data_IF_131240342861
#
_entry.id   IF_131240342861
#
_cell.length_a   1.000
_cell.length_b   1.000
_cell.length_c   1.000
_cell.angle_alpha   90.00
_cell.angle_beta   90.00
_cell.angle_gamma   90.00
#
_symmetry.space_group_name_H-M   'P 1'
#
loop_
_entity.id
_entity.type
_entity.pdbx_description
1 polymer ?
#
# COMPACT_ATOMS: atom_id res chain seq x y z
N UNK A 1 4.48 -18.84 14.69
CA UNK A 1 5.04 -17.90 13.30
C UNK A 1 4.37 -17.52 12.59
N UNK A 2 4.11 -18.50 11.49
CA UNK A 2 3.34 -18.37 10.42
C UNK A 2 1.71 -17.55 10.60
N UNK A 3 0.73 -18.19 11.46
CA UNK A 3 -0.30 -17.78 11.99
C UNK A 3 0.04 -15.85 12.05
N UNK A 4 0.98 -15.29 13.39
CA UNK A 4 0.79 -14.11 13.59
C UNK A 4 1.71 -13.30 12.72
N UNK A 5 2.56 -13.78 11.55
CA UNK A 5 3.37 -12.85 10.59
C UNK A 5 1.71 -12.99 9.39
N UNK A 6 0.92 -13.82 8.74
CA UNK A 6 -0.14 -13.40 8.19
C UNK A 6 -1.18 -12.41 8.71
N UNK A 7 -1.32 -12.49 10.21
CA UNK A 7 -2.16 -11.65 10.99
C UNK A 7 -2.05 -10.21 11.07
N UNK A 8 -0.35 -10.02 11.26
CA UNK A 8 0.70 -8.94 10.94
C UNK A 8 0.47 -8.41 9.86
N UNK A 9 0.42 -8.92 8.69
CA UNK A 9 -0.02 -8.35 7.28
C UNK A 9 -1.62 -7.80 7.01
N UNK A 10 -2.37 -8.62 7.43
CA UNK A 10 -3.43 -8.26 7.43
C UNK A 10 -3.95 -6.98 8.24
N UNK A 11 -3.33 -7.07 9.30
CA UNK A 11 -3.19 -5.54 10.86
C UNK A 11 -3.02 -4.41 9.73
N UNK A 12 -1.83 -4.49 8.96
CA UNK A 12 -0.84 -3.56 8.53
C UNK A 12 -1.42 -2.65 7.47
N UNK A 13 -2.56 -3.70 6.79
CA UNK A 13 -3.34 -3.13 5.66
C UNK A 13 -5.27 -2.57 6.18
N UNK A 14 -5.47 -2.83 7.62
CA UNK A 14 -6.47 -1.43 8.11
C UNK A 14 -5.44 -0.71 8.93
N UNK A 15 -4.40 -0.26 7.71
CA UNK A 15 -3.38 1.31 8.31
C UNK A 15 -2.82 1.39 10.11
N UNK A 16 -2.31 -0.17 10.36
CA UNK A 16 -1.23 -0.44 11.51
C UNK A 16 -0.04 -0.07 10.86
N UNK A 17 0.77 0.54 12.19
CA UNK A 17 2.33 0.62 11.68
C UNK A 17 3.21 -0.89 11.56
N UNK A 18 3.62 -1.16 10.82
CA UNK A 18 4.32 -2.33 10.74
C UNK A 18 5.14 -3.20 12.32
N UNK A 19 5.37 -2.46 12.93
CA UNK A 19 5.58 -2.30 14.44
C UNK A 19 4.17 -2.67 15.39
N UNK A 20 3.45 -2.12 15.22
CA UNK A 20 2.01 -1.83 16.16
C UNK A 20 1.32 -3.63 15.87
N UNK A 21 1.36 -3.42 14.25
CA UNK A 21 1.06 -4.51 13.99
C UNK A 21 1.22 -6.33 14.26
N UNK A 22 3.00 -6.31 14.18
CA UNK A 22 3.50 -7.35 14.78
C UNK A 22 3.82 -7.45 16.22
N UNK A 23 3.50 -6.28 16.88
CA UNK A 23 3.42 -6.79 18.40
C UNK A 23 2.05 -7.17 18.46
N UNK A 24 1.20 -6.34 18.01
CA UNK A 24 -0.29 -6.80 18.42
C UNK A 24 -0.93 -8.31 17.73
N UNK A 25 -0.20 -8.86 16.95
CA UNK A 25 -0.37 -10.16 16.54
C UNK A 25 -0.07 -11.29 17.01
N UNK A 26 0.87 -10.78 18.01
CA UNK A 26 1.91 -11.63 18.79
C UNK A 26 1.45 -11.58 20.00
N UNK A 27 0.98 -10.73 20.44
CA UNK A 27 0.09 -10.04 21.67
C UNK A 27 -0.87 -10.66 21.97
N UNK A 28 -1.82 -10.78 20.55
CA UNK A 28 -2.87 -11.94 20.89
C UNK A 28 -3.22 -13.13 20.81
N UNK A 29 -1.69 -13.71 19.63
CA UNK A 29 -2.01 -15.37 19.71
C UNK A 29 -1.56 -15.38 20.94
N UNK A 30 -0.32 -14.75 22.19
CA UNK A 30 0.04 -15.37 23.00
C UNK A 30 -1.26 -15.42 24.43
N UNK A 31 -1.92 -14.54 24.24
CA UNK A 31 -2.70 -13.69 24.87
C UNK A 31 -2.16 -12.53 26.07
N UNK A 32 -1.09 -12.29 25.99
CA UNK A 32 -0.29 -11.68 26.86
C UNK A 32 -0.91 -10.04 26.88
N UNK A 33 -2.09 -9.98 26.59
CA UNK A 33 -2.94 -8.56 26.89
C UNK A 33 -2.50 -7.51 25.84
N UNK A 34 -3.07 -6.40 26.42
CA UNK A 34 -2.99 -5.05 25.15
C UNK A 34 -2.54 -4.21 26.40
N UNK A 35 -1.89 -2.91 26.17
CA UNK A 35 -2.23 -1.49 26.67
C UNK A 35 -3.08 -0.66 26.19
N UNK A 36 -3.70 0.25 27.27
CA UNK A 36 -4.77 0.94 26.92
C UNK A 36 -5.27 1.93 25.53
N UNK A 37 -4.26 2.07 24.89
CA UNK A 37 -4.14 2.79 24.07
C UNK A 37 -4.11 1.92 22.71
N UNK A 38 -3.37 0.63 22.71
CA UNK A 38 -3.14 -0.15 21.80
C UNK A 38 -4.47 -0.86 21.58
N UNK A 39 -5.55 -0.95 22.54
CA UNK A 39 -6.84 -1.42 22.96
C UNK A 39 -7.62 -1.01 21.85
N UNK A 40 -7.63 0.46 22.26
CA UNK A 40 -8.36 1.65 21.69
C UNK A 40 -8.48 1.52 19.68
N UNK A 41 -6.73 1.40 19.57
CA UNK A 41 -6.20 1.05 18.01
C UNK A 41 -7.15 -0.17 17.37
N UNK A 42 -7.40 -1.40 18.13
CA UNK A 42 -7.66 -2.29 17.77
C UNK A 42 -9.28 -2.14 17.80
N UNK A 43 -10.09 -2.34 18.63
CA UNK A 43 -11.23 -2.07 18.94
C UNK A 43 -12.10 -1.15 17.80
N UNK A 44 -11.80 -0.01 17.37
CA UNK A 44 -12.57 1.57 16.66
C UNK A 44 -12.65 0.36 15.55
N UNK A 45 -11.67 -0.49 14.80
CA UNK A 45 -12.20 -0.57 13.51
C UNK A 45 -12.66 -2.21 13.41
N UNK A 46 -13.64 -2.73 12.62
CA UNK A 46 -14.54 -3.78 12.75
C UNK A 46 -13.66 -4.50 12.40
N UNK A 47 -12.75 -4.85 11.47
CA UNK A 47 -11.75 -5.62 10.99
C UNK A 47 -10.64 -6.01 11.24
N UNK A 48 -10.12 -4.97 12.33
CA UNK A 48 -9.31 -5.73 13.12
C UNK A 48 -9.49 -6.00 14.29
N UNK A 49 -10.48 -5.84 14.57
CA UNK A 49 -11.28 -6.38 15.72
C UNK A 49 -11.58 -7.91 15.72
N UNK A 50 -12.09 -8.73 14.48
CA UNK A 50 -12.19 -9.66 14.07
C UNK A 50 -11.14 -10.41 13.51
N UNK A 51 -10.16 -9.97 13.18
CA UNK A 51 -8.52 -10.48 13.16
C UNK A 51 -8.04 -10.83 14.73
N UNK A 52 -8.34 -9.81 15.71
CA UNK A 52 -8.07 -9.76 16.97
C UNK A 52 -8.63 -10.82 17.42
N UNK A 53 -10.00 -10.87 17.59
CA UNK A 53 -10.49 -11.93 18.37
C UNK A 53 -10.19 -13.32 17.90
N UNK A 54 -10.08 -13.71 16.82
CA UNK A 54 -9.93 -14.81 15.99
C UNK A 54 -8.21 -15.52 16.21
N UNK A 55 -7.35 -14.38 16.40
CA UNK A 55 -6.11 -14.95 17.28
C UNK A 55 -6.08 -15.23 18.31
N UNK A 56 -6.58 -14.80 19.07
CA UNK A 56 -7.10 -14.98 20.74
C UNK A 56 -7.53 -16.39 20.60
N UNK A 57 -8.56 -16.25 20.06
CA UNK A 57 -9.25 -17.78 20.35
C UNK A 57 -8.76 -19.16 19.91
N UNK A 58 -7.73 -18.87 18.43
CA UNK A 58 -6.61 -19.88 18.29
C UNK A 58 -5.20 -19.72 18.55
N UNK A 59 -5.19 -18.74 19.56
CA UNK A 59 -3.95 -19.41 20.55
C UNK A 59 -4.36 -20.11 21.56
N UNK A 60 -5.35 -19.49 22.06
CA UNK A 60 -5.99 -20.89 23.36
C UNK A 60 -6.60 -21.84 23.23
N UNK A 61 -7.31 -22.06 22.23
CA UNK A 61 -7.60 -23.29 21.76
C UNK A 61 -6.51 -24.39 21.59
N UNK A 62 -5.20 -23.94 20.48
CA UNK A 62 -4.19 -24.81 20.47
C UNK A 62 -3.35 -25.57 21.63
N UNK A 63 -3.47 -24.73 22.35
CA UNK A 63 -2.85 -24.95 23.88
C UNK A 63 -3.41 -25.85 24.23
N UNK A 64 -4.54 -25.42 24.80
CA UNK A 64 -5.43 -26.14 25.25
C UNK A 64 -5.96 -27.67 24.53
N UNK A 65 -5.89 -27.89 23.55
CA UNK A 65 -5.77 -28.95 22.54
C UNK A 65 -4.72 -29.94 22.69
N UNK A 66 -3.37 -29.30 22.61
CA UNK A 66 -2.22 -30.03 23.19
C UNK A 66 -2.06 -30.48 24.56
N UNK A 67 -2.16 -29.66 25.32
CA UNK A 67 -2.23 -29.77 26.39
C UNK A 67 -3.22 -31.18 27.19
N UNK A 68 -4.48 -31.03 26.86
CA UNK A 68 -5.45 -32.44 26.25
C UNK A 68 -4.92 -33.75 25.97
N UNK A 69 -4.31 -33.53 24.81
CA UNK A 69 -3.81 -35.19 24.05
C UNK A 69 -2.83 -35.24 24.98
N UNK A 70 -1.74 -34.47 25.54
CA UNK A 70 -0.77 -34.92 26.23
C UNK A 70 -0.96 -35.70 27.29
N UNK A 71 -2.45 -35.31 28.09
CA UNK A 71 -2.73 -35.24 29.12
C UNK A 71 -3.41 -36.69 29.02
N UNK A 72 -4.62 -36.69 28.07
CA UNK A 72 -4.56 -38.30 27.81
C UNK A 72 -3.73 -39.26 27.21
N UNK A 73 -2.50 -38.83 26.44
CA UNK A 73 -1.53 -39.89 26.24
C UNK A 73 -1.09 -40.34 27.73
N UNK A 74 -0.76 -39.14 28.85
CA UNK A 74 0.31 -39.57 30.07
C UNK A 74 -0.95 -40.60 30.68
N UNK A 75 -2.23 -40.28 30.72
CA UNK A 75 -2.91 -40.94 31.09
C UNK A 75 -3.68 -42.83 31.16
N UNK A 76 -3.46 -42.92 29.36
CA UNK A 76 -3.30 -43.91 28.76
C UNK A 76 -1.80 -45.07 28.73
N UNK A 77 -0.92 -44.00 29.82
CA UNK A 77 0.60 -44.97 30.07
C UNK A 77 0.63 -45.68 31.37
N UNK A 78 -0.29 -45.50 32.18
CA UNK A 78 0.31 -45.85 33.39
C UNK A 78 -0.61 -47.11 33.72
N UNK A 79 -1.58 -48.04 33.02
CA UNK A 79 -1.71 -49.76 32.96
C UNK A 79 -1.24 -50.47 31.84
N UNK A 80 -0.22 -49.65 31.05
CA UNK A 80 -0.44 -50.39 29.60
C UNK A 80 0.94 -51.44 29.68
N UNK A 81 1.39 -52.23 28.84
CA UNK A 81 2.59 -53.37 28.64
C UNK A 81 3.69 -52.21 27.89
N UNK A 82 4.84 -52.65 28.45
CA UNK A 82 5.80 -51.97 28.14
C UNK A 82 5.69 -51.68 25.96
N UNK A 83 5.44 -52.75 25.82
CA UNK A 83 5.29 -52.41 23.92
C UNK A 83 4.31 -51.36 23.84
N UNK A 84 3.34 -50.78 24.30
CA UNK A 84 2.12 -50.02 24.13
C UNK A 84 3.58 -48.64 24.81
N UNK A 85 3.62 -48.60 25.78
CA UNK A 85 4.40 -47.34 26.27
C UNK A 85 6.00 -46.84 25.46
N UNK A 86 6.66 -47.92 24.67
CA UNK A 86 7.62 -47.85 23.81
C UNK A 86 7.11 -47.47 22.21
N UNK A 87 5.45 -47.89 21.89
CA UNK A 87 4.96 -47.45 20.82
C UNK A 87 4.38 -45.57 20.82
N UNK A 88 3.65 -45.46 21.96
CA UNK A 88 3.28 -44.52 22.29
C UNK A 88 4.26 -43.10 22.61
N UNK A 89 5.49 -43.59 23.16
CA UNK A 89 6.84 -42.99 23.16
C UNK A 89 7.59 -42.77 21.59
N UNK A 90 7.56 -43.50 20.81
CA UNK A 90 7.43 -43.48 19.17
C UNK A 90 6.89 -42.79 18.50
N UNK A 91 5.31 -42.99 18.57
CA UNK A 91 4.53 -41.95 17.77
C UNK A 91 4.71 -40.52 18.55
N UNK A 92 4.87 -40.27 19.82
CA UNK A 92 5.05 -38.54 19.91
C UNK A 92 6.72 -38.16 19.51
N UNK A 93 7.31 -38.71 19.90
CA UNK A 93 8.55 -38.50 19.07
C UNK A 93 8.82 -38.19 18.11
N UNK A 94 8.35 -39.39 17.09
CA UNK A 94 7.96 -39.31 15.36
C UNK A 94 6.83 -38.05 14.86
N UNK A 95 5.91 -37.87 15.72
CA UNK A 95 4.60 -37.26 15.75
C UNK A 95 5.52 -35.46 15.74
N UNK A 96 6.13 -35.53 16.94
CA UNK A 96 7.35 -33.68 16.98
C UNK A 96 8.09 -33.59 16.14
N UNK A 97 9.08 -34.52 15.95
CA UNK A 97 9.97 -34.91 14.37
C UNK A 97 9.15 -34.48 13.05
N UNK A 98 7.95 -35.16 13.10
CA UNK A 98 7.10 -34.69 11.48
C UNK A 98 7.11 -33.25 11.93
N UNK A 99 6.55 -32.88 12.71
CA UNK A 99 5.89 -31.81 12.81
C UNK A 99 7.23 -30.40 12.77
N UNK A 100 8.02 -30.70 12.97
CA UNK A 100 8.94 -30.09 12.83
C UNK A 100 9.61 -29.71 12.08
N UNK A 101 9.72 -30.71 10.99
CA UNK A 101 10.11 -30.95 9.50
C UNK A 101 9.85 -30.47 8.63
N UNK A 102 7.62 -30.85 8.82
CA UNK A 102 6.74 -30.10 7.94
C UNK A 102 7.14 -28.78 7.78
N UNK A 103 7.44 -28.06 9.64
CA UNK A 103 6.60 -26.34 9.61
C UNK A 103 8.32 -26.09 8.95
N UNK A 104 9.04 -27.00 8.87
CA UNK A 104 10.58 -25.97 8.88
C UNK A 104 10.74 -26.72 7.03
N UNK A 105 9.83 -27.11 6.75
CA UNK A 105 10.25 -27.54 5.45
C UNK A 105 10.01 -26.80 4.09
N UNK A 106 10.55 -26.28 3.02
CA UNK A 106 10.51 -25.19 1.61
C UNK A 106 9.23 -25.30 1.23
N UNK A 107 8.50 -26.07 1.34
CA UNK A 107 6.93 -26.29 0.72
C UNK A 107 6.21 -24.97 1.57
N UNK A 108 6.44 -25.80 2.60
CA UNK A 108 5.20 -24.66 3.81
C UNK A 108 5.66 -23.07 3.51
N UNK A 109 6.86 -23.01 3.28
CA UNK A 109 7.58 -21.60 2.95
C UNK A 109 7.40 -20.98 1.67
N UNK A 110 6.71 -21.86 0.59
CA UNK A 110 6.22 -21.50 -0.42
C UNK A 110 5.20 -21.43 -0.93
N UNK A 111 4.07 -21.86 -0.40
CA UNK A 111 3.26 -22.00 0.17
C UNK A 111 2.42 -20.79 0.81
N UNK A 112 3.29 -20.76 1.64
CA UNK A 112 3.16 -18.97 2.78
C UNK A 112 3.55 -17.92 1.56
N UNK A 113 4.56 -18.08 1.34
CA UNK A 113 4.83 -17.10 0.10
C UNK A 113 3.65 -16.96 -0.65
N UNK A 114 3.39 -17.57 -1.41
CA UNK A 114 1.97 -18.00 -2.06
C UNK A 114 0.70 -17.50 -1.74
N UNK A 115 0.37 -17.59 -0.54
CA UNK A 115 -0.76 -16.94 0.05
C UNK A 115 -0.64 -15.65 0.94
N UNK A 116 0.44 -15.22 0.67
CA UNK A 116 1.16 -14.15 1.10
C UNK A 116 1.10 -12.96 -0.46
N UNK A 117 1.55 -13.51 -1.29
CA UNK A 117 1.49 -13.30 -2.53
C UNK A 117 0.00 -13.08 -3.37
N UNK A 118 -0.34 -14.33 -2.71
CA UNK A 118 -2.47 -14.08 -3.00
C UNK A 118 -3.64 -13.06 -2.18
N UNK A 119 -2.67 -12.87 -1.03
CA UNK A 119 -3.37 -11.96 -0.22
C UNK A 119 -3.08 -10.52 -0.62
N UNK A 120 -1.70 -10.80 -0.78
CA UNK A 120 -1.82 -9.46 -1.62
C UNK A 120 -1.92 -8.96 -2.96
N UNK A 121 -2.45 -10.03 -4.09
CA UNK A 121 -2.66 -10.06 -5.16
C UNK A 121 -4.23 -9.72 -5.35
N UNK A 122 -4.80 -10.04 -4.67
CA UNK A 122 -6.28 -10.30 -4.28
C UNK A 122 -6.89 -8.86 -3.23
N UNK A 123 -6.60 -8.29 -3.07
CA UNK A 123 -7.08 -7.19 -2.26
C UNK A 123 -5.81 -5.73 -1.65
N UNK A 124 -4.45 -6.02 -2.42
CA UNK A 124 -3.56 -5.37 -3.06
C UNK A 124 -2.98 -5.18 -4.07
N UNK A 125 -3.61 -3.96 -4.62
CA UNK A 125 -3.37 -4.01 -6.56
C UNK A 125 -1.51 -3.01 -5.89
N UNK A 126 -0.31 -3.86 -5.28
CA UNK A 126 0.11 -3.82 -4.95
C UNK A 126 1.27 -3.36 -6.14
N UNK A 127 0.77 -2.17 -6.88
CA UNK A 127 1.66 -1.54 -7.40
C UNK A 127 2.41 -0.52 -6.09
N UNK A 128 3.34 0.16 -6.18
CA UNK A 128 4.22 0.87 -5.54
C UNK A 128 3.59 2.22 -5.04
N UNK A 129 2.46 2.25 -5.38
CA UNK A 129 1.63 3.39 -5.12
C UNK A 129 1.11 3.97 -3.24
N UNK A 130 1.06 3.35 -2.85
CA UNK A 130 0.55 3.90 -1.21
C UNK A 130 1.91 5.18 -0.79
N UNK A 131 2.42 5.70 -1.73
CA UNK A 131 2.64 6.96 -1.49
C UNK A 131 1.87 8.11 -2.69
N UNK A 132 1.13 7.34 -3.05
CA UNK A 132 0.21 8.36 -4.25
C UNK A 132 -1.33 8.46 -3.32
N UNK A 133 -1.67 8.60 -2.45
CA UNK A 133 -2.48 8.74 -1.61
C UNK A 133 -2.84 10.70 -1.30
N UNK A 134 -1.90 10.86 -1.86
CA UNK A 134 -1.82 12.95 -2.10
C UNK A 134 -1.89 12.95 -3.47
N UNK A 135 -2.46 11.81 -4.61
CA UNK A 135 -2.93 12.37 -6.12
C UNK A 135 -4.14 11.54 -5.44
N UNK A 136 -5.09 12.01 -6.09
CA UNK A 136 -6.84 12.31 -6.68
C UNK A 136 -6.26 11.33 -8.14
N UNK A 137 -6.47 9.81 -7.97
CA UNK A 137 -6.05 9.21 -9.03
C UNK A 137 -7.47 8.61 -9.87
N UNK A 138 -8.13 9.66 -9.48
CA UNK A 138 -10.29 9.51 -10.11
C UNK A 138 -9.89 10.19 -11.62
N UNK A 139 -8.46 10.65 -12.23
CA UNK A 139 -8.26 11.25 -13.52
C UNK A 139 -7.10 10.72 -14.28
N UNK A 140 -6.24 9.96 -13.89
CA UNK A 140 -4.99 9.73 -14.69
C UNK A 140 -4.30 10.28 -13.92
N UNK A 141 -3.66 11.16 -13.17
CA UNK A 141 -2.53 11.68 -12.59
C UNK A 141 -2.01 11.07 -11.83
N UNK A 142 -0.65 10.67 -11.93
CA UNK A 142 0.08 10.42 -11.27
C UNK A 142 1.74 10.43 -11.03
N UNK A 143 2.30 10.02 -9.67
CA UNK A 143 4.28 10.63 -10.02
C UNK A 143 4.71 9.40 -10.53
N UNK A 144 5.95 9.21 -11.49
CA UNK A 144 6.76 8.40 -11.98
C UNK A 144 7.40 8.82 -12.22
N UNK A 145 8.58 8.04 -12.70
CA UNK A 145 9.84 8.15 -13.25
C UNK A 145 10.08 7.87 -14.48
N UNK A 146 11.13 8.78 -15.20
CA UNK A 146 11.27 8.78 -16.53
C UNK A 146 12.45 8.77 -16.58
N UNK A 147 13.38 7.88 -17.53
CA UNK A 147 14.83 8.18 -17.68
C UNK A 147 14.88 9.66 -19.24
N UNK A 148 16.24 10.02 -19.56
CA UNK A 148 16.37 11.04 -20.00
C UNK A 148 17.46 9.74 -21.00
N UNK A 149 16.92 10.08 -22.10
CA UNK A 149 17.84 9.17 -23.60
C UNK A 149 18.22 11.03 -23.71
N UNK A 150 19.64 10.45 -24.99
CA UNK A 150 19.91 11.27 -25.78
C UNK A 150 19.09 11.98 -26.82
N UNK A 151 18.52 11.40 -27.16
CA UNK A 151 17.42 11.71 -28.12
C UNK A 151 16.18 12.29 -28.01
N UNK A 152 16.03 12.22 -26.78
CA UNK A 152 14.25 13.35 -26.33
C UNK A 152 14.31 14.55 -26.17
N UNK A 153 13.30 15.08 -26.73
CA UNK A 153 13.47 16.40 -26.68
C UNK A 153 13.61 17.51 -25.67
N UNK A 154 13.72 16.74 -24.59
CA UNK A 154 13.99 17.59 -23.38
C UNK A 154 15.47 17.64 -22.94
N UNK A 155 16.36 16.79 -23.26
CA UNK A 155 17.28 16.40 -23.29
C UNK A 155 18.66 17.85 -23.29
N UNK A 156 19.25 18.21 -22.69
CA UNK A 156 20.24 19.37 -22.85
C UNK A 156 18.90 20.79 -22.83
N UNK A 157 18.02 20.47 -22.63
CA UNK A 157 17.42 22.06 -21.75
C UNK A 157 17.20 22.22 -21.08
N UNK A 158 16.52 23.56 -20.62
CA UNK A 158 16.37 23.70 -18.80
C UNK A 158 15.03 23.79 -18.49
N UNK A 159 14.64 23.17 -17.76
CA UNK A 159 13.28 23.29 -16.99
C UNK A 159 12.22 24.39 -17.24
N UNK A 160 12.57 25.60 -17.16
CA UNK A 160 12.35 26.71 -17.13
C UNK A 160 12.11 26.90 -19.25
N UNK A 161 12.80 26.32 -19.90
CA UNK A 161 12.31 26.24 -21.21
C UNK A 161 11.29 25.25 -21.97
N UNK A 162 11.53 24.76 -21.12
CA UNK A 162 10.56 23.16 -21.60
C UNK A 162 9.25 23.73 -21.35
N UNK A 163 8.51 24.55 -19.95
CA UNK A 163 6.96 24.25 -19.62
C UNK A 163 6.41 23.80 -19.74
N UNK A 164 7.10 22.47 -18.85
CA UNK A 164 6.63 21.40 -18.53
C UNK A 164 4.92 21.70 -18.20
N UNK A 165 4.84 22.82 -17.11
CA UNK A 165 3.93 23.10 -16.34
C UNK A 165 2.52 23.28 -17.15
N UNK A 166 2.89 23.95 -18.39
CA UNK A 166 2.13 24.09 -19.34
C UNK A 166 1.39 22.86 -20.33
N UNK A 167 1.84 21.72 -20.63
CA UNK A 167 1.43 20.98 -20.65
C UNK A 167 0.82 19.46 -19.41
N UNK A 168 0.43 20.19 -18.20
CA UNK A 168 0.01 19.72 -16.88
C UNK A 168 0.55 18.93 -16.63
N UNK A 169 2.18 19.34 -16.92
CA UNK A 169 3.45 18.04 -16.29
C UNK A 169 4.23 18.83 -14.98
N UNK A 170 4.21 18.49 -13.79
CA UNK A 170 5.68 18.87 -13.07
C UNK A 170 6.24 18.03 -12.50
N UNK A 171 7.63 18.81 -12.97
CA UNK A 171 9.18 17.87 -12.15
C UNK A 171 9.31 18.55 -10.77
N UNK A 172 9.47 17.13 -10.01
CA UNK A 172 9.60 16.85 -8.28
C UNK A 172 10.51 16.87 -8.31
N UNK A 173 11.44 16.01 -8.78
CA UNK A 173 12.43 15.54 -8.29
C UNK A 173 13.71 14.87 -9.70
N UNK A 174 15.07 15.81 -9.67
CA UNK A 174 16.42 15.00 -10.97
C UNK A 174 16.76 14.24 -9.56
N UNK A 175 17.21 13.14 -10.37
CA UNK A 175 18.19 12.03 -10.06
C UNK A 175 19.08 11.84 -11.12
N UNK A 176 20.08 12.48 -10.84
CA UNK A 176 21.69 12.78 -11.80
C UNK A 176 22.22 11.44 -11.86
N UNK A 177 22.75 10.97 -13.09
CA UNK A 177 24.01 9.78 -12.87
C UNK A 177 24.68 9.92 -11.81
N UNK A 178 25.47 8.73 -11.24
CA UNK A 178 26.18 9.38 -10.02
C UNK A 178 25.31 9.30 -8.56
N UNK A 179 24.22 9.24 -8.45
CA UNK A 179 23.10 9.46 -7.05
C UNK A 179 22.69 10.12 -6.85
N UNK A 180 23.17 11.95 -7.18
CA UNK A 180 22.93 12.67 -6.41
C UNK A 180 21.38 13.38 -6.72
N UNK A 181 20.74 13.58 -5.36
CA UNK A 181 19.24 13.35 -5.73
C UNK A 181 19.46 14.75 -5.22
N UNK A 182 18.00 15.65 -6.83
CA UNK A 182 17.97 17.28 -6.25
C UNK A 182 16.14 16.83 -6.19
N UNK A 183 15.92 17.20 -4.98
CA UNK A 183 14.67 17.31 -4.42
C UNK A 183 13.47 18.65 -4.85
N UNK A 184 14.47 19.74 -5.11
CA UNK A 184 13.84 20.86 -5.59
C UNK A 184 14.18 21.62 -6.66
N UNK A 185 14.26 21.01 -8.18
CA UNK A 185 14.68 21.82 -9.46
C UNK A 185 13.89 23.18 -9.70
N UNK A 186 14.85 23.90 -9.94
CA UNK A 186 14.44 25.34 -10.40
C UNK A 186 14.51 25.36 -12.19
N UNK A 187 13.91 26.45 -12.27
CA UNK A 187 13.67 26.77 -13.79
C UNK A 187 15.34 27.04 -14.52
N UNK A 188 16.39 26.82 -13.49
CA UNK A 188 17.57 26.99 -14.56
C UNK A 188 18.32 25.92 -14.31
N UNK A 189 17.75 24.81 -14.03
CA UNK A 189 18.69 23.53 -13.67
C UNK A 189 18.16 23.02 -15.14
N UNK A 190 19.08 22.27 -15.78
CA UNK A 190 19.55 21.60 -17.45
C UNK A 190 19.51 20.13 -16.95
N UNK A 191 18.64 19.74 -17.81
CA UNK A 191 18.22 18.04 -17.60
C UNK A 191 19.40 17.49 -18.72
N UNK A 192 20.24 16.57 -17.77
CA UNK A 192 20.86 15.74 -18.74
C UNK A 192 20.50 14.05 -19.35
N UNK A 193 21.28 13.86 -20.34
CA UNK A 193 20.92 12.59 -20.70
C UNK A 193 21.65 11.53 -19.55
N UNK A 194 20.77 10.52 -19.36
CA UNK A 194 21.01 9.72 -18.04
C UNK A 194 20.66 10.02 -16.64
N UNK A 195 19.78 11.01 -16.81
CA UNK A 195 18.90 11.77 -15.47
C UNK A 195 17.83 10.82 -15.36
N UNK A 196 17.21 10.93 -13.70
CA UNK A 196 15.61 10.05 -13.94
C UNK A 196 15.26 11.16 -13.29
N UNK A 197 13.95 11.51 -14.06
CA UNK A 197 13.20 13.04 -13.69
C UNK A 197 12.20 12.25 -12.48
N UNK A 198 11.42 12.81 -11.86
CA UNK A 198 10.71 12.18 -10.91
C UNK A 198 9.41 13.42 -11.33
N UNK A 199 8.25 12.66 -11.93
CA UNK A 199 7.24 13.43 -12.65
C UNK A 199 5.77 13.44 -12.14
N UNK A 200 5.28 14.79 -12.12
CA UNK A 200 3.88 14.54 -11.47
C UNK A 200 2.80 15.00 -12.61
N UNK A 201 1.97 13.94 -13.07
CA UNK A 201 1.04 14.78 -14.31
C UNK A 201 -0.18 13.42 -14.73
N UNK A 202 -0.77 13.64 -15.93
CA UNK A 202 -1.49 12.95 -16.91
C UNK A 202 -0.51 11.71 -16.91
N UNK A 203 -0.81 10.11 -16.85
CA UNK A 203 -0.02 9.16 -17.07
C UNK A 203 0.05 8.83 -19.05
N UNK A 204 -0.73 9.54 -19.35
CA UNK A 204 -0.74 9.51 -21.39
C UNK A 204 -0.22 10.99 -21.50
N UNK A 205 -0.04 11.74 -20.75
CA UNK A 205 0.87 13.36 -21.57
C UNK A 205 2.52 12.79 -20.88
N UNK A 206 2.56 12.16 -20.00
CA UNK A 206 4.10 11.92 -19.33
C UNK A 206 4.67 10.44 -20.42
N UNK A 207 3.48 10.00 -20.86
CA UNK A 207 4.49 8.77 -21.70
C UNK A 207 4.33 9.47 -23.41
N UNK A 208 3.29 10.23 -24.03
CA UNK A 208 3.34 11.33 -24.84
C UNK A 208 5.04 12.23 -24.60
N UNK A 209 5.55 12.80 -23.30
CA UNK A 209 6.86 13.22 -23.60
C UNK A 209 7.71 12.32 -23.04
N UNK A 210 7.79 11.23 -22.76
CA UNK A 210 8.57 9.94 -22.93
C UNK A 210 9.16 9.40 -24.87
N UNK A 211 8.53 9.70 -25.36
CA UNK A 211 8.09 8.90 -26.62
C UNK A 211 8.44 10.76 -27.28
N UNK A 212 8.48 11.39 -26.96
CA UNK A 212 8.75 12.58 -27.96
C UNK A 212 10.34 12.79 -28.29
N UNK A 213 11.16 12.95 -29.33
CA UNK A 213 11.83 13.35 -30.19
C UNK A 213 12.35 14.47 -30.31
N UNK A 214 14.02 15.29 -30.49
CA UNK A 214 14.38 16.52 -30.47
C UNK A 214 13.80 16.65 -32.20
N UNK A 215 13.40 17.77 -32.11
CA UNK A 215 13.55 18.81 -33.24
C UNK A 215 11.73 18.86 -33.75
N UNK A 216 12.24 19.68 -34.98
CA UNK A 216 10.49 20.24 -34.81
C UNK A 216 8.98 19.33 -34.69
N UNK A 217 9.33 18.34 -34.80
CA UNK A 217 7.85 17.31 -34.47
C UNK A 217 7.41 17.49 -33.29
N UNK A 218 8.70 17.28 -32.37
CA UNK A 218 8.83 17.54 -31.11
C UNK A 218 8.17 18.96 -30.85
N UNK A 219 8.52 19.67 -31.37
CA UNK A 219 8.22 21.08 -30.58
C UNK A 219 6.92 21.07 -31.24
N UNK A 220 5.98 20.67 -32.39
CA UNK A 220 4.59 20.96 -32.70
C UNK A 220 4.00 19.84 -31.78
N UNK A 221 4.59 18.57 -30.84
CA UNK A 221 3.87 18.22 -30.00
C UNK A 221 3.69 18.85 -29.09
N UNK A 222 4.39 19.43 -28.41
CA UNK A 222 4.67 20.77 -27.56
C UNK A 222 3.64 21.39 -27.81
N UNK A 223 3.17 22.21 -28.61
CA UNK A 223 2.58 23.41 -29.03
C UNK A 223 1.31 22.50 -28.90
N UNK A 224 0.65 21.20 -29.46
CA UNK A 224 -0.18 20.55 -29.52
C UNK A 224 -1.02 19.98 -27.90
N UNK A 225 -0.07 19.89 -27.05
CA UNK A 225 0.05 19.36 -25.82
C UNK A 225 -0.62 20.29 -24.77
N UNK A 226 0.54 21.89 -25.16
CA UNK A 226 -0.06 22.94 -24.31
C UNK A 226 -2.19 23.26 -24.79
N UNK A 227 -2.13 23.66 -26.36
CA UNK A 227 -3.74 24.14 -26.62
C UNK A 227 -4.05 22.73 -25.54
N UNK A 228 -4.04 21.35 -26.08
CA UNK A 228 -5.07 20.54 -25.12
C UNK A 228 -4.86 21.13 -23.41
N UNK A 229 -4.03 21.37 -22.82
CA UNK A 229 -4.31 21.20 -21.21
C UNK A 229 -4.64 22.69 -21.35
N UNK A 230 -5.51 23.95 -22.25
CA UNK A 230 -5.48 25.11 -21.67
C UNK A 230 -6.88 25.04 -22.12
N UNK A 231 -7.25 24.01 -23.37
CA UNK A 231 -8.88 23.83 -23.17
C UNK A 231 -9.70 22.90 -21.80
N UNK A 232 -8.83 21.88 -21.62
CA UNK A 232 -9.47 21.25 -20.23
C UNK A 232 -8.91 22.28 -19.44
N UNK A 233 -8.21 23.29 -19.06
CA UNK A 233 -8.11 23.81 -17.89
C UNK A 233 -9.55 24.93 -17.91
N UNK A 234 -9.71 25.51 -19.14
CA UNK A 234 -10.92 26.06 -19.28
C UNK A 234 -11.99 25.55 -19.19
N UNK A 235 -12.36 24.55 -19.39
CA UNK A 235 -13.39 23.41 -18.42
C UNK A 235 -13.61 23.27 -17.43
N UNK A 236 -12.53 23.04 -16.75
CA UNK A 236 -12.42 23.00 -15.53
C UNK A 236 -13.02 24.05 -14.86
N UNK A 237 -12.34 25.25 -15.21
CA UNK A 237 -12.64 26.50 -14.34
C UNK A 237 -13.99 26.82 -14.47
N UNK A 238 -14.78 26.45 -15.35
CA UNK A 238 -16.18 26.96 -16.10
C UNK A 238 -17.18 25.79 -15.27
N UNK A 239 -16.60 24.52 -14.55
CA UNK A 239 -17.12 23.47 -14.25
C UNK A 239 -16.82 24.23 -12.44
N UNK A 240 -15.94 24.15 -11.92
CA UNK A 240 -15.80 25.00 -10.35
C UNK A 240 -16.69 26.33 -10.22
N UNK A 241 -16.51 27.34 -11.37
CA UNK A 241 -17.79 27.97 -10.58
C UNK A 241 -19.42 28.21 -11.08
N UNK A 242 -19.68 26.88 -11.37
CA UNK A 242 -20.72 26.27 -12.02
C UNK A 242 -21.20 25.47 -10.38
N UNK A 243 -20.14 24.65 -10.08
CA UNK A 243 -20.00 24.28 -8.60
C UNK A 243 -20.45 25.72 -7.32
N UNK A 244 -19.50 26.53 -7.12
CA UNK A 244 -19.38 26.95 -6.30
C UNK A 244 -20.57 28.30 -6.41
N UNK A 245 -21.05 28.79 -7.12
CA UNK A 245 -22.34 29.12 -7.67
C UNK A 245 -23.84 28.37 -7.25
N UNK A 246 -23.65 26.64 -7.47
CA UNK A 246 -24.47 26.14 -7.04
C UNK A 246 -24.72 26.05 -5.08
N UNK A 247 -23.31 25.82 -4.86
CA UNK A 247 -23.65 25.68 -3.33
C UNK A 247 -23.68 27.33 -2.94
N UNK A 248 -23.42 27.99 -3.11
CA UNK A 248 -23.84 29.73 -2.55
C UNK A 248 -24.91 29.47 -2.98
N UNK A 249 -26.25 29.08 -3.93
CA UNK A 249 -27.64 28.98 -4.07
C UNK A 249 -28.25 28.12 -3.06
N UNK A 250 -27.42 27.19 -2.56
CA UNK A 250 -28.39 25.85 -1.98
C UNK A 250 -28.10 26.77 -0.10
N UNK A 251 -26.87 27.41 0.09
CA UNK A 251 -26.75 27.92 1.32
C UNK A 251 -27.44 29.21 1.85
N UNK A 252 -27.92 30.05 0.70
CA UNK A 252 -28.63 31.17 0.92
C UNK A 252 -30.82 30.38 1.26
N UNK A 253 -30.74 29.48 0.71
CA UNK A 253 -31.84 28.95 0.59
C UNK A 253 -31.79 28.14 1.93
N UNK A 254 -30.81 27.40 2.66
CA UNK A 254 -31.31 26.54 3.61
C UNK A 254 -31.03 28.07 4.99
N UNK A 255 -30.88 29.05 4.77
CA UNK A 255 -30.16 29.98 5.58
C UNK A 255 -32.05 30.58 5.44
N UNK A 256 -32.77 30.88 4.39
CA UNK A 256 -34.05 31.42 4.41
C UNK A 256 -35.04 30.26 5.06
N UNK A 257 -35.01 29.30 4.85
CA UNK A 257 -35.75 28.13 5.38
C UNK A 257 -35.78 28.06 7.01
N UNK A 258 -34.07 28.04 7.33
CA UNK A 258 -34.44 28.60 8.85
C UNK A 258 -35.26 29.60 9.75
N UNK A 259 -34.73 30.95 9.18
CA UNK A 259 -35.55 31.95 9.44
C UNK A 259 -37.23 31.94 9.37
N UNK A 260 -37.70 31.49 8.33
CA UNK A 260 -39.11 30.85 7.99
C UNK A 260 -39.55 29.93 9.30
N UNK A 261 -38.69 28.76 9.54
CA UNK A 261 -39.20 27.68 10.95
C UNK A 261 -39.26 28.32 12.35
N UNK A 262 -38.25 29.37 12.45
CA UNK A 262 -37.75 30.13 13.53
C UNK A 262 -38.97 31.24 13.94
N UNK A 263 -40.20 31.22 13.10
CA UNK A 263 -41.20 32.48 13.13
C UNK A 263 -42.24 31.67 13.66
#
# INVERSE_FOLDING_TARGET
>A
MIVTRVAAMALMFTGLSREAAKFQARSAFTGSGFTTQESEMVVTHPVRRQIVMLLMLLGNVGIATVAATVMVSVMSTSNSAWQTQVLLFTILVGGITFLWMFFSSRWVERHMNRVIAWLLKTFTDLDVRDYVSLLELSRGYAITEMLVEPRDWLAGKTLASLRLSDEGILVLSIRREGGIFQGTPRGDDVVQPGDVLILYGDLDDVERLDKRRAGFKGDQEHALSVEQQEEFEAEQRELLQALEAKQALESEISEKVEKLDGS
#
